data_IF_253232311569
#
_entry.id   IF_253232311569
#
_cell.length_a   1.000
_cell.length_b   1.000
_cell.length_c   1.000
_cell.angle_alpha   90.00
_cell.angle_beta   90.00
_cell.angle_gamma   90.00
#
_symmetry.space_group_name_H-M   'P 1'
#
loop_
_entity.id
_entity.type
_entity.pdbx_description
1 polymer ?
#
# COMPACT_ATOMS: atom_id res chain seq x y z
N UNK A 1 50.99 4.74 56.61
CA UNK A 1 51.93 5.67 56.33
C UNK A 1 53.07 5.65 55.19
N UNK A 2 53.20 7.03 54.80
CA UNK A 2 54.17 7.08 54.15
C UNK A 2 54.08 6.76 52.85
N UNK A 3 53.74 7.85 51.87
CA UNK A 3 54.13 8.40 50.49
C UNK A 3 55.60 8.40 49.75
N UNK A 4 56.44 8.04 48.91
CA UNK A 4 57.23 8.73 48.13
C UNK A 4 57.42 8.50 46.27
N UNK A 5 57.66 10.01 45.80
CA UNK A 5 57.75 9.76 44.05
C UNK A 5 58.92 9.73 43.80
N UNK A 6 59.51 9.94 42.52
CA UNK A 6 60.32 10.33 42.00
C UNK A 6 60.22 9.43 40.58
N UNK A 7 59.54 10.23 39.44
CA UNK A 7 60.91 10.99 38.41
C UNK A 7 62.28 10.67 37.86
N UNK A 8 62.20 10.02 36.46
CA UNK A 8 63.33 10.32 35.62
C UNK A 8 63.11 9.91 34.00
N UNK A 9 62.32 10.78 32.99
CA UNK A 9 63.20 11.56 32.23
C UNK A 9 64.70 10.63 31.55
N UNK A 10 64.82 10.71 30.12
CA UNK A 10 65.75 10.56 29.35
C UNK A 10 65.22 10.44 27.94
N UNK A 11 65.21 11.27 26.77
CA UNK A 11 66.18 11.63 25.69
C UNK A 11 66.97 10.70 25.11
N UNK A 12 66.97 11.23 23.79
CA UNK A 12 67.43 10.12 22.68
C UNK A 12 66.61 9.48 21.58
N UNK A 13 67.00 9.58 20.27
CA UNK A 13 66.92 10.68 18.93
C UNK A 13 66.39 9.87 18.32
N UNK A 14 66.76 11.29 16.98
CA UNK A 14 65.80 11.29 15.86
C UNK A 14 66.95 10.60 14.82
N UNK A 15 67.02 9.74 14.36
CA UNK A 15 67.29 8.98 13.11
C UNK A 15 66.59 8.81 12.01
N UNK A 16 66.74 9.53 10.83
CA UNK A 16 65.88 9.34 9.95
C UNK A 16 65.49 8.18 9.43
N UNK A 17 64.32 8.28 8.52
CA UNK A 17 64.04 6.95 7.54
C UNK A 17 63.50 7.63 5.81
N UNK A 18 64.21 7.85 5.32
CA UNK A 18 63.91 8.20 3.95
C UNK A 18 63.04 7.06 3.21
N UNK A 19 61.47 7.38 3.38
CA UNK A 19 60.94 6.33 2.28
C UNK A 19 60.39 7.51 1.13
N UNK A 20 60.84 7.19 -0.09
CA UNK A 20 60.62 8.07 -1.34
C UNK A 20 59.00 7.49 -1.74
N UNK A 21 57.87 7.51 -1.86
CA UNK A 21 56.72 7.87 -2.53
C UNK A 21 55.66 8.15 -2.33
N UNK A 22 55.64 9.54 -3.03
CA UNK A 22 53.64 10.26 -2.56
C UNK A 22 53.30 9.54 -3.81
N UNK A 23 52.24 8.34 -3.21
CA UNK A 23 51.34 7.85 -3.91
C UNK A 23 49.69 9.17 -3.73
N UNK A 24 49.80 10.17 -4.64
CA UNK A 24 48.91 11.01 -4.70
C UNK A 24 47.79 10.61 -4.51
N UNK A 25 46.82 10.21 -3.41
CA UNK A 25 45.50 10.19 -3.56
C UNK A 25 44.47 11.21 -3.86
N UNK A 26 44.89 11.41 -5.38
CA UNK A 26 43.54 12.44 -6.11
C UNK A 26 42.17 12.00 -5.36
N UNK A 27 42.00 13.13 -4.37
CA UNK A 27 40.13 13.04 -4.34
C UNK A 27 39.66 13.02 -5.45
N UNK A 28 38.73 12.59 -6.11
CA UNK A 28 38.07 12.38 -6.92
C UNK A 28 36.54 13.39 -6.29
N UNK A 29 36.68 14.27 -7.16
CA UNK A 29 35.95 15.30 -6.94
C UNK A 29 34.32 14.43 -6.64
N UNK A 30 33.50 14.42 -5.57
CA UNK A 30 32.46 14.24 -5.05
C UNK A 30 30.99 15.04 -5.44
N UNK A 31 31.54 15.87 -6.53
CA UNK A 31 30.54 16.97 -6.60
C UNK A 31 28.71 16.54 -7.59
N UNK A 32 28.92 15.16 -7.50
CA UNK A 32 27.78 14.89 -8.48
C UNK A 32 26.54 13.69 -7.36
N UNK A 33 26.38 13.94 -6.04
CA UNK A 33 25.23 13.45 -5.34
C UNK A 33 23.70 14.63 -5.76
N UNK A 34 23.71 13.75 -7.21
CA UNK A 34 22.12 14.75 -7.97
C UNK A 34 21.29 14.61 -6.38
N UNK A 35 21.24 15.13 -6.13
CA UNK A 35 19.85 15.63 -4.94
C UNK A 35 18.58 15.57 -5.81
N UNK A 36 18.22 14.44 -6.24
CA UNK A 36 16.66 14.12 -6.65
C UNK A 36 16.12 14.84 -5.81
N UNK A 37 15.26 16.19 -5.97
CA UNK A 37 14.28 16.89 -6.11
C UNK A 37 12.84 16.25 -5.25
N UNK A 38 12.45 16.50 -4.64
CA UNK A 38 10.91 15.67 -4.25
C UNK A 38 9.98 15.75 -5.63
N UNK A 39 10.09 17.30 -6.21
CA UNK A 39 9.03 17.50 -7.46
C UNK A 39 10.03 16.29 -8.82
N UNK A 40 10.85 15.43 -8.46
CA UNK A 40 11.31 14.63 -10.02
C UNK A 40 11.11 12.45 -9.50
N UNK A 41 10.11 12.44 -8.60
CA UNK A 41 9.65 11.35 -8.34
C UNK A 41 7.98 11.23 -9.25
N UNK A 42 8.36 10.51 -9.85
CA UNK A 42 6.85 10.12 -10.52
C UNK A 42 5.93 9.73 -9.64
N UNK A 43 4.72 10.43 -9.78
CA UNK A 43 3.69 10.14 -8.87
C UNK A 43 2.29 9.57 -9.75
N UNK A 44 3.14 8.39 -9.88
CA UNK A 44 2.44 7.41 -10.85
C UNK A 44 1.11 6.25 -9.87
N UNK A 45 0.37 6.52 -10.23
CA UNK A 45 -0.91 5.19 -9.97
C UNK A 45 -0.39 4.24 -10.92
N UNK A 46 -0.02 3.13 -10.51
CA UNK A 46 0.51 1.68 -11.09
C UNK A 46 -0.50 0.51 -10.71
N UNK A 47 -1.61 0.47 -11.92
CA UNK A 47 -2.27 -1.00 -11.85
C UNK A 47 -1.78 -2.04 -12.25
N UNK A 48 -2.10 -3.11 -11.66
CA UNK A 48 -2.58 -4.43 -12.19
C UNK A 48 -3.95 -5.06 -12.68
N UNK A 49 -3.87 -5.90 -13.52
CA UNK A 49 -5.30 -6.17 -13.89
C UNK A 49 -6.30 -5.03 -13.96
N UNK A 50 -7.78 -4.85 -14.04
CA UNK A 50 -8.90 -4.05 -14.21
C UNK A 50 -9.61 -4.31 -13.16
N UNK A 51 -10.48 -3.68 -12.93
CA UNK A 51 -11.15 -3.57 -11.39
C UNK A 51 -12.64 -4.17 -11.60
N UNK A 52 -13.18 -3.62 -12.81
CA UNK A 52 -14.60 -4.52 -13.45
C UNK A 52 -14.35 -6.01 -13.76
N UNK A 53 -12.89 -6.27 -14.61
CA UNK A 53 -12.75 -7.64 -14.64
C UNK A 53 -12.26 -8.21 -13.30
N UNK A 54 -11.69 -8.23 -12.07
CA UNK A 54 -11.51 -8.43 -10.94
C UNK A 54 -13.49 -8.73 -10.37
N UNK A 55 -14.08 -7.76 -10.06
CA UNK A 55 -15.52 -8.18 -10.08
C UNK A 55 -16.34 -8.74 -10.87
N UNK A 56 -16.00 -8.99 -11.87
CA UNK A 56 -17.11 -9.74 -12.77
C UNK A 56 -16.29 -11.02 -12.96
N UNK A 57 -15.13 -11.47 -12.36
CA UNK A 57 -14.14 -12.90 -12.24
C UNK A 57 -13.17 -13.19 -12.99
N UNK A 58 -11.81 -12.38 -13.52
CA UNK A 58 -10.75 -12.40 -13.43
C UNK A 58 -9.65 -12.94 -11.87
N UNK A 59 -9.91 -14.11 -11.44
CA UNK A 59 -9.22 -13.89 -10.45
C UNK A 59 -8.04 -14.70 -10.42
N UNK A 60 -7.83 -15.18 -11.73
CA UNK A 60 -6.47 -15.91 -11.76
C UNK A 60 -5.46 -14.64 -11.39
N UNK A 61 -4.54 -15.12 -10.91
CA UNK A 61 -2.83 -14.01 -10.42
C UNK A 61 -2.03 -14.44 -11.58
N UNK A 62 -1.84 -13.10 -12.59
CA UNK A 62 -1.03 -13.32 -13.41
C UNK A 62 0.20 -12.38 -13.41
N UNK A 63 0.55 -11.15 -12.46
CA UNK A 63 1.61 -10.85 -12.08
C UNK A 63 2.55 -10.75 -10.98
N UNK A 64 3.43 -10.79 -10.88
CA UNK A 64 4.52 -11.88 -9.56
C UNK A 64 4.57 -10.72 -8.59
N UNK A 65 4.15 -10.57 -7.42
CA UNK A 65 4.48 -9.77 -6.27
C UNK A 65 6.13 -8.98 -6.36
N UNK A 66 7.37 -9.77 -7.13
CA UNK A 66 8.89 -9.36 -7.15
C UNK A 66 8.75 -8.04 -8.49
N UNK A 67 7.70 -7.90 -9.20
CA UNK A 67 7.72 -7.13 -10.68
C UNK A 67 6.96 -5.74 -9.62
N UNK A 68 5.60 -6.20 -8.85
CA UNK A 68 4.67 -5.24 -8.87
C UNK A 68 5.90 -4.25 -7.89
N UNK A 69 6.46 -4.67 -6.54
CA UNK A 69 7.32 -3.43 -5.86
C UNK A 69 8.16 -3.07 -6.79
N UNK A 70 8.40 -3.06 -8.13
CA UNK A 70 9.19 -2.61 -8.86
C UNK A 70 8.53 -0.87 -9.61
N UNK A 71 7.12 -1.00 -8.71
CA UNK A 71 6.36 0.34 -9.47
C UNK A 71 5.53 0.79 -7.74
N UNK A 72 5.66 0.28 -7.17
CA UNK A 72 4.85 0.94 -5.72
C UNK A 72 5.83 0.24 -4.44
N UNK A 73 5.83 1.30 -3.18
CA UNK A 73 5.94 0.79 -2.07
C UNK A 73 4.90 0.75 -0.86
N UNK A 74 3.37 1.25 -1.71
CA UNK A 74 2.50 1.51 -0.86
C UNK A 74 1.17 0.87 -2.01
N UNK A 75 0.04 0.63 -1.55
CA UNK A 75 -1.39 0.05 -2.15
C UNK A 75 -2.02 -0.87 -1.24
N UNK A 76 -2.87 -1.73 -2.46
CA UNK A 76 -4.02 -2.83 -1.54
C UNK A 76 -4.03 -3.59 -3.58
N UNK A 77 -4.84 -4.57 -2.97
CA UNK A 77 -5.49 -5.38 -4.18
C UNK A 77 -6.03 -6.67 -3.53
N UNK A 78 -6.26 -7.65 -4.64
CA UNK A 78 -6.63 -9.01 -4.63
C UNK A 78 -5.31 -9.89 -4.91
N UNK A 79 -5.07 -11.08 -4.08
CA UNK A 79 -4.10 -12.12 -4.65
C UNK A 79 -4.59 -12.95 -6.05
N UNK A 80 -4.02 -14.24 -6.06
CA UNK A 80 -4.34 -15.02 -7.18
C UNK A 80 -5.61 -15.48 -6.38
N UNK A 81 -6.19 -16.29 -6.93
CA UNK A 81 -7.50 -16.76 -6.79
C UNK A 81 -8.53 -16.06 -5.32
N UNK A 82 -8.31 -15.00 -5.49
CA UNK A 82 -8.99 -14.04 -4.65
C UNK A 82 -9.08 -14.82 -2.97
N UNK A 83 -7.71 -15.44 -2.48
CA UNK A 83 -7.35 -15.82 -1.48
C UNK A 83 -7.22 -14.73 -0.34
N UNK A 84 -8.02 -13.90 -0.25
CA UNK A 84 -8.16 -13.16 0.62
C UNK A 84 -7.77 -11.69 0.18
N UNK A 85 -6.94 -10.58 1.05
CA UNK A 85 -6.78 -9.43 0.74
C UNK A 85 -5.30 -8.59 0.61
N UNK A 86 -4.71 -7.96 0.03
CA UNK A 86 -3.70 -7.46 0.06
C UNK A 86 -3.45 -6.18 0.45
N UNK A 87 -2.42 -5.99 0.98
CA UNK A 87 -2.01 -4.36 1.80
C UNK A 87 -0.39 -4.36 1.34
N UNK A 88 0.00 -3.47 0.64
CA UNK A 88 1.43 -2.87 0.25
C UNK A 88 2.15 -2.10 1.21
N UNK A 89 2.90 -1.92 1.65
CA UNK A 89 2.91 -1.11 2.65
C UNK A 89 4.87 -1.29 3.28
N UNK A 90 5.21 0.08 3.10
CA UNK A 90 6.70 0.52 3.06
C UNK A 90 7.59 -1.10 2.30
N UNK A 91 7.33 -1.51 1.22
CA UNK A 91 7.62 -2.22 0.20
C UNK A 91 7.61 -3.40 0.55
N UNK A 92 6.87 -3.91 1.27
CA UNK A 92 6.64 -5.18 1.94
C UNK A 92 4.89 -5.74 1.52
N UNK A 93 4.55 -6.70 1.51
CA UNK A 93 3.37 -7.24 0.65
C UNK A 93 2.37 -8.23 1.97
N UNK A 94 1.32 -7.73 2.63
CA UNK A 94 0.52 -8.28 3.38
C UNK A 94 -0.76 -9.56 2.81
N UNK A 95 -1.02 -10.26 2.90
CA UNK A 95 -1.65 -10.98 3.00
C UNK A 95 -3.20 -11.35 3.96
N UNK A 96 -4.03 -10.74 4.12
CA UNK A 96 -5.12 -11.24 4.77
C UNK A 96 -6.22 -12.57 4.42
N UNK A 97 -5.78 -13.24 4.61
CA UNK A 97 -6.78 -14.79 4.25
C UNK A 97 -7.80 -14.69 5.14
N UNK A 98 -9.10 -15.24 5.14
CA UNK A 98 -10.68 -15.62 5.07
C UNK A 98 -10.83 -16.30 6.49
N UNK A 99 -9.41 -16.92 6.93
CA UNK A 99 -9.08 -17.09 8.43
C UNK A 99 -9.00 -15.94 9.34
N UNK A 100 -8.45 -14.70 9.00
CA UNK A 100 -8.26 -13.79 9.68
C UNK A 100 -7.15 -13.47 10.26
N UNK A 101 -5.58 -14.52 9.33
CA UNK A 101 -4.52 -14.59 9.56
C UNK A 101 -3.41 -13.58 8.58
N UNK A 102 -3.24 -12.94 9.14
CA UNK A 102 -2.11 -11.57 8.02
C UNK A 102 -1.08 -12.07 8.12
N UNK A 103 -0.05 -12.26 7.27
CA UNK A 103 0.95 -12.79 6.95
C UNK A 103 1.86 -12.00 5.50
N UNK A 104 3.28 -12.24 5.34
CA UNK A 104 3.80 -11.74 4.28
C UNK A 104 3.67 -12.95 3.11
N UNK A 105 3.64 -12.35 2.00
CA UNK A 105 3.83 -12.98 0.96
C UNK A 105 4.62 -13.57 0.12
N UNK A 106 5.27 -14.84 -0.60
CA UNK A 106 6.41 -14.90 -1.16
C UNK A 106 6.07 -14.24 -2.31
N UNK A 107 7.36 -13.51 -2.90
CA UNK A 107 7.66 -13.03 -4.15
C UNK A 107 7.43 -13.19 -5.26
N UNK A 108 7.75 -14.92 -5.51
CA UNK A 108 7.01 -15.70 -6.34
C UNK A 108 5.71 -15.39 -7.05
N UNK A 109 4.65 -15.35 -5.62
CA UNK A 109 3.52 -15.39 -5.86
C UNK A 109 3.01 -14.34 -6.66
N UNK A 110 1.58 -14.15 -6.96
CA UNK A 110 1.48 -13.25 -7.91
C UNK A 110 -0.13 -12.31 -7.38
N UNK A 111 -0.46 -10.89 -7.89
CA UNK A 111 -2.20 -11.06 -7.85
C UNK A 111 -2.74 -10.92 -9.46
N UNK A 112 -3.88 -10.59 -9.01
CA UNK A 112 -5.11 -10.89 -9.67
C UNK A 112 -5.03 -9.11 -10.55
N UNK A 113 -5.80 -8.13 -9.42
CA UNK A 113 -5.44 -6.59 -9.35
C UNK A 113 -4.81 -6.46 -8.40
N UNK A 114 -3.92 -5.29 -8.22
CA UNK A 114 -3.43 -4.13 -7.58
C UNK A 114 -3.04 -3.38 -7.96
N UNK A 115 -3.25 -2.02 -6.78
CA UNK A 115 -3.17 -0.56 -7.34
C UNK A 115 -1.72 -0.29 -5.92
N UNK A 116 -0.75 -0.14 -6.79
CA UNK A 116 0.41 0.83 -6.04
C UNK A 116 1.05 1.54 -6.79
N UNK A 117 1.76 2.66 -5.64
CA UNK A 117 2.36 3.72 -6.04
C UNK A 117 3.55 4.24 -5.05
N UNK A 118 4.73 4.73 -5.28
CA UNK A 118 5.90 5.35 -4.28
C UNK A 118 5.01 6.36 -3.91
N UNK A 119 4.57 5.94 -2.31
CA UNK A 119 3.39 7.15 -1.73
C UNK A 119 4.87 8.23 -1.07
N UNK A 120 4.43 9.42 -1.29
CA UNK A 120 4.96 11.19 -0.85
C UNK A 120 4.14 11.29 -0.26
N UNK A 121 3.90 11.65 0.75
CA UNK A 121 3.17 12.53 1.20
C UNK A 121 3.02 14.03 0.42
N UNK A 122 2.35 14.61 0.31
CA UNK A 122 1.86 16.06 0.04
C UNK A 122 1.28 16.89 1.04
N UNK A 123 0.33 16.79 2.03
CA UNK A 123 -0.32 17.12 2.75
C UNK A 123 -0.56 15.84 3.84
N UNK A 124 -0.86 16.61 4.93
CA UNK A 124 -0.87 16.36 6.36
C UNK A 124 -1.79 16.66 7.13
N UNK A 125 -2.71 16.13 7.78
CA UNK A 125 -4.16 16.34 8.50
C UNK A 125 -3.90 15.87 10.00
N UNK A 126 -4.40 16.72 10.65
CA UNK A 126 -5.35 15.86 11.93
C UNK A 126 -6.59 16.07 12.13
N UNK A 127 -7.21 15.05 12.35
CA UNK A 127 -8.64 15.56 12.21
C UNK A 127 -9.29 15.82 13.74
N UNK A 128 -10.52 15.58 14.02
CA UNK A 128 -10.72 15.89 15.35
C UNK A 128 -11.32 14.41 15.57
N UNK A 129 -10.67 13.80 16.71
CA UNK A 129 -10.94 12.61 16.97
C UNK A 129 -12.51 11.43 17.10
N UNK A 130 -13.00 10.21 16.75
CA UNK A 130 -14.52 9.52 17.31
C UNK A 130 -14.98 10.02 15.88
N UNK A 131 -14.44 9.89 14.44
CA UNK A 131 -15.36 9.84 12.87
C UNK A 131 -15.55 8.82 13.15
N UNK A 132 -16.88 8.32 12.49
CA UNK A 132 -16.99 6.73 11.85
C UNK A 132 -16.59 7.56 10.32
N UNK A 133 -16.92 6.14 9.69
CA UNK A 133 -16.46 6.70 8.08
C UNK A 133 -16.71 7.47 7.45
N UNK A 134 -18.33 7.37 7.32
CA UNK A 134 -18.89 8.80 6.54
C UNK A 134 -18.31 10.15 6.78
N UNK A 135 -18.26 10.40 8.24
CA UNK A 135 -17.86 11.37 8.77
C UNK A 135 -16.42 11.92 8.11
N UNK A 136 -15.98 10.62 8.24
CA UNK A 136 -14.20 10.86 7.96
C UNK A 136 -13.85 11.41 6.07
N UNK A 137 -14.80 10.73 5.65
CA UNK A 137 -15.04 10.25 4.08
C UNK A 137 -15.26 11.93 3.29
N UNK A 138 -16.61 12.62 4.41
CA UNK A 138 -17.14 13.61 4.35
C UNK A 138 -16.03 14.73 4.98
N UNK A 139 -14.87 15.01 5.27
CA UNK A 139 -13.92 15.43 6.03
C UNK A 139 -13.06 15.47 4.81
N UNK A 140 -12.40 14.30 4.13
CA UNK A 140 -11.57 14.30 3.31
C UNK A 140 -12.12 14.78 1.95
N UNK A 141 -13.30 14.66 1.28
CA UNK A 141 -14.00 15.36 0.25
C UNK A 141 -13.91 17.00 0.75
N UNK A 142 -14.00 17.51 1.79
CA UNK A 142 -13.85 19.30 2.19
C UNK A 142 -12.59 19.90 1.96
N UNK A 143 -11.72 18.71 1.99
CA UNK A 143 -10.05 19.40 1.27
C UNK A 143 -9.49 18.53 0.21
N UNK A 144 -10.37 17.56 -0.35
CA UNK A 144 -10.02 17.20 -1.65
C UNK A 144 -10.70 17.87 -2.74
N UNK A 145 -10.62 19.20 -3.00
CA UNK A 145 -11.26 19.69 -3.67
C UNK A 145 -10.98 19.80 -5.34
N UNK A 146 -10.41 18.90 -5.52
CA UNK A 146 -10.36 18.35 -7.03
C UNK A 146 -10.90 17.33 -6.92
N UNK A 147 -11.93 16.99 -7.52
CA UNK A 147 -12.85 15.69 -7.28
C UNK A 147 -12.55 14.67 -8.42
N UNK A 148 -11.54 15.34 -9.79
CA UNK A 148 -11.01 14.06 -10.80
C UNK A 148 -9.75 13.86 -10.57
N UNK A 149 -9.45 14.63 -9.35
CA UNK A 149 -7.86 14.28 -8.89
C UNK A 149 -7.96 12.38 -8.32
N UNK A 150 -6.77 11.71 -8.47
CA UNK A 150 -6.70 10.52 -8.20
C UNK A 150 -5.74 10.66 -7.02
N UNK A 151 -5.90 10.26 -5.60
CA UNK A 151 -5.18 10.42 -4.05
C UNK A 151 -4.90 9.29 -4.21
N UNK A 152 -3.92 9.57 -3.30
CA UNK A 152 -2.97 8.23 -2.27
C UNK A 152 -3.29 8.63 -1.00
N UNK A 153 -3.91 7.41 0.02
CA UNK A 153 -4.15 7.85 1.15
C UNK A 153 -4.05 7.18 2.45
N UNK A 154 -3.07 7.60 3.24
CA UNK A 154 -2.61 7.14 4.48
C UNK A 154 -3.19 7.70 5.42
N UNK A 155 -3.63 6.28 6.44
CA UNK A 155 -4.22 6.82 7.82
C UNK A 155 -3.67 6.19 9.03
N UNK A 156 -2.91 6.73 9.74
CA UNK A 156 -2.02 5.91 10.95
C UNK A 156 -2.72 6.77 11.56
N UNK A 157 -2.68 6.00 12.46
CA UNK A 157 -2.89 5.45 14.12
C UNK A 157 -4.24 4.87 15.09
N UNK A 158 -4.93 5.28 16.32
CA UNK A 158 -5.75 5.00 16.90
C UNK A 158 -6.61 4.50 16.43
N UNK A 159 -7.81 3.18 16.56
CA UNK A 159 -9.38 3.02 16.08
C UNK A 159 -10.12 2.75 17.32
N UNK A 160 -11.37 3.60 17.89
CA UNK A 160 -12.04 2.31 18.52
C UNK A 160 -12.65 1.15 17.89
N UNK A 161 -13.04 1.46 16.75
CA UNK A 161 -13.66 -0.04 15.87
C UNK A 161 -12.83 -0.05 14.36
N UNK A 162 -12.87 -0.99 13.67
CA UNK A 162 -12.33 -1.31 12.57
C UNK A 162 -13.15 -2.64 12.32
N UNK A 163 -13.90 -2.48 11.62
CA UNK A 163 -14.37 -3.52 10.71
C UNK A 163 -14.19 -4.09 9.17
N UNK A 164 -13.26 -5.25 8.92
CA UNK A 164 -13.06 -5.18 7.96
C UNK A 164 -13.49 -6.67 7.32
N UNK A 165 -13.15 -7.55 5.76
CA UNK A 165 -13.41 -8.49 5.20
C UNK A 165 -12.14 -9.23 4.68
N UNK A 166 -12.12 -10.17 4.74
CA UNK A 166 -11.45 -11.22 3.06
C UNK A 166 -13.01 -12.45 2.74
N UNK A 167 -12.19 -12.96 1.41
CA UNK A 167 -12.70 -13.43 0.92
C UNK A 167 -11.75 -15.22 0.81
N UNK A 168 -12.49 -16.62 1.16
CA UNK A 168 -11.70 -17.33 0.54
C UNK A 168 -11.27 -17.64 -0.68
N UNK A 169 -10.28 -18.26 -1.11
CA UNK A 169 -9.69 -18.70 -2.30
C UNK A 169 -10.87 -19.46 -2.97
N UNK A 170 -11.18 -18.93 -4.70
CA UNK A 170 -11.88 -19.57 -5.63
C UNK A 170 -11.26 -20.59 -6.35
N UNK A 171 -11.79 -21.33 -7.32
CA UNK A 171 -11.05 -22.06 -8.01
C UNK A 171 -9.95 -21.80 -9.36
N UNK A 172 -9.08 -22.06 -9.92
CA UNK A 172 -8.92 -21.70 -10.93
C UNK A 172 -9.51 -21.19 -12.42
N UNK A 173 -9.89 -20.34 -13.10
CA UNK A 173 -10.94 -19.94 -14.19
C UNK A 173 -12.18 -19.91 -13.39
N UNK A 174 -12.82 -19.77 -12.38
CA UNK A 174 -13.87 -19.65 -11.69
C UNK A 174 -14.31 -18.53 -12.15
N UNK A 175 -15.25 -17.94 -12.42
CA UNK A 175 -15.82 -16.78 -13.29
C UNK A 175 -17.11 -16.16 -12.85
N UNK A 176 -17.32 -16.95 -11.25
CA UNK A 176 -18.61 -16.71 -10.83
C UNK A 176 -18.19 -15.29 -10.27
N UNK A 177 -19.36 -14.05 -10.68
CA UNK A 177 -19.51 -12.73 -10.29
C UNK A 177 -19.19 -12.14 -8.71
N UNK A 178 -18.18 -11.51 -8.18
CA UNK A 178 -18.05 -11.15 -6.57
C UNK A 178 -19.05 -10.89 -6.15
N UNK A 179 -20.31 -9.93 -6.11
CA UNK A 179 -21.46 -10.33 -5.76
C UNK A 179 -22.40 -11.40 -5.71
N UNK A 180 -22.13 -12.21 -6.59
CA UNK A 180 -22.70 -13.43 -6.00
C UNK A 180 -22.27 -14.41 -5.33
N UNK A 181 -20.71 -13.88 -4.42
CA UNK A 181 -20.21 -14.78 -3.74
C UNK A 181 -19.71 -13.87 -2.23
N UNK A 182 -20.53 -12.69 -1.87
CA UNK A 182 -20.59 -12.38 -0.68
C UNK A 182 -20.77 -12.84 0.87
N UNK A 183 -21.80 -14.03 0.70
CA UNK A 183 -21.88 -15.26 1.63
C UNK A 183 -20.48 -15.85 2.12
N UNK A 184 -19.56 -15.68 0.93
CA UNK A 184 -18.30 -16.46 1.19
C UNK A 184 -17.54 -15.49 2.06
N UNK A 185 -17.47 -14.66 1.88
CA UNK A 185 -16.86 -13.41 2.65
C UNK A 185 -16.53 -13.86 4.43
N UNK A 186 -15.68 -13.35 4.92
CA UNK A 186 -15.17 -13.35 6.06
C UNK A 186 -15.53 -12.00 6.80
N UNK A 187 -16.27 -11.61 7.79
CA UNK A 187 -15.64 -10.24 8.43
C UNK A 187 -14.84 -10.29 9.90
N UNK A 188 -14.44 -9.27 10.02
CA UNK A 188 -13.76 -9.01 11.19
C UNK A 188 -13.53 -7.90 11.69
N UNK A 189 -13.95 -7.83 13.42
CA UNK A 189 -14.21 -6.88 14.00
C UNK A 189 -13.08 -6.40 14.77
N UNK A 190 -12.79 -5.86 15.20
CA UNK A 190 -11.31 -4.75 16.18
C UNK A 190 -11.66 -4.08 16.71
N UNK A 191 -11.18 -4.31 18.19
CA UNK A 191 -11.87 -2.96 18.89
C UNK A 191 -10.34 -2.46 19.65
N UNK A 192 -10.65 -0.86 19.72
CA UNK A 192 -9.25 0.20 20.27
C UNK A 192 -7.87 -0.63 20.19
N UNK A 193 -7.57 -0.76 18.59
CA UNK A 193 -6.94 -1.48 18.00
C UNK A 193 -6.12 -0.25 16.89
N UNK A 194 -4.77 -0.20 17.31
CA UNK A 194 -3.50 0.64 15.94
C UNK A 194 -3.05 0.04 14.87
N UNK A 195 -3.08 1.06 13.79
CA UNK A 195 -2.91 0.57 12.81
C UNK A 195 -2.99 1.39 11.63
N UNK A 196 -2.83 0.96 10.36
CA UNK A 196 -2.56 1.79 9.27
C UNK A 196 -4.09 1.29 8.39
N UNK A 197 -4.59 2.50 7.76
CA UNK A 197 -5.47 2.74 6.23
C UNK A 197 -4.44 2.63 5.15
N UNK A 198 -4.92 2.21 4.59
CA UNK A 198 -3.83 2.63 2.79
C UNK A 198 -4.97 2.25 2.02
N UNK A 199 -5.15 3.47 0.99
CA UNK A 199 -5.94 3.15 0.35
C UNK A 199 -5.96 4.77 -0.88
N UNK A 200 -6.95 4.76 -1.42
CA UNK A 200 -7.53 5.92 -3.03
C UNK A 200 -8.70 6.13 -2.99
N UNK A 201 -8.66 7.39 -3.33
CA UNK A 201 -9.67 8.15 -4.01
C UNK A 201 -9.36 8.33 -5.25
N UNK A 202 -10.28 7.70 -6.15
CA UNK A 202 -10.42 7.58 -8.03
C UNK A 202 -11.23 8.33 -8.35
N UNK A 203 -11.04 9.19 -9.30
CA UNK A 203 -12.30 9.70 -9.77
C UNK A 203 -13.47 8.93 -10.83
N UNK A 204 -14.04 9.43 -10.73
CA UNK A 204 -15.75 8.47 -11.71
C UNK A 204 -14.88 7.87 -13.21
N UNK A 205 -14.17 8.87 -13.98
CA UNK A 205 -13.67 8.11 -15.05
C UNK A 205 -12.79 7.59 -15.35
N UNK A 206 -11.87 6.48 -14.13
CA UNK A 206 -11.65 5.43 -13.87
C UNK A 206 -12.44 4.18 -13.65
N UNK A 207 -13.68 4.58 -13.32
CA UNK A 207 -14.47 3.26 -13.62
C UNK A 207 -14.12 2.36 -14.50
N UNK A 208 -14.54 0.76 -14.05
CA UNK A 208 -13.96 -0.03 -15.03
C UNK A 208 -12.25 -0.32 -15.07
N UNK A 209 -11.90 0.53 -15.23
CA UNK A 209 -10.56 0.03 -14.58
C UNK A 209 -9.72 -0.15 -13.91
N UNK A 210 -10.50 1.00 -12.27
CA UNK A 210 -10.51 0.37 -11.16
C UNK A 210 -12.05 0.83 -10.50
N UNK A 211 -12.24 1.08 -9.04
CA UNK A 211 -13.35 1.08 -8.48
C UNK A 211 -13.11 2.71 -8.09
N UNK A 212 -14.22 3.44 -8.64
CA UNK A 212 -13.76 5.03 -8.09
C UNK A 212 -14.60 5.22 -6.89
N UNK A 213 -14.34 6.27 -5.97
CA UNK A 213 -14.43 6.77 -4.34
C UNK A 213 -13.29 6.10 -4.01
N UNK A 214 -13.26 6.41 -2.42
CA UNK A 214 -12.81 5.30 -1.68
C UNK A 214 -12.69 4.04 -0.74
N UNK A 215 -11.41 3.87 -1.31
CA UNK A 215 -11.10 1.96 -1.37
C UNK A 215 -9.59 2.16 0.02
N UNK A 216 -10.31 1.48 0.60
CA UNK A 216 -9.39 0.85 1.94
C UNK A 216 -8.88 -0.10 2.37
N UNK A 217 -7.91 -0.71 2.66
CA UNK A 217 -7.72 -1.65 3.27
C UNK A 217 -6.81 -1.32 4.33
N UNK A 218 -6.99 -2.39 5.69
CA UNK A 218 -6.29 -1.90 6.87
C UNK A 218 -5.17 -2.81 7.33
N UNK A 219 -4.32 -2.74 8.18
CA UNK A 219 -2.82 -3.53 8.46
C UNK A 219 -3.09 -3.35 9.98
N UNK A 220 -3.13 -3.86 11.07
CA UNK A 220 -2.73 -3.80 12.45
C UNK A 220 -1.28 -3.30 13.01
N UNK A 221 -1.02 -2.59 13.76
CA UNK A 221 0.59 -2.02 14.01
C UNK A 221 1.19 -3.38 14.22
N UNK A 222 0.61 -4.52 14.81
CA UNK A 222 1.44 -6.11 14.87
C UNK A 222 1.69 -6.81 13.53
N UNK A 223 0.83 -6.35 12.27
CA UNK A 223 0.80 -7.06 10.93
C UNK A 223 0.41 -8.21 10.85
N UNK A 224 -0.24 -8.39 12.05
CA UNK A 224 -0.87 -9.84 11.65
C UNK A 224 -2.85 -10.12 11.76
N UNK A 225 -2.71 -8.77 11.73
CA UNK A 225 -4.45 -8.60 11.23
C UNK A 225 -4.87 -7.32 9.62
N UNK A 226 -5.94 -7.28 9.47
CA UNK A 226 -5.87 -6.93 8.27
C UNK A 226 -7.28 -6.79 7.68
N UNK A 227 -7.04 -6.49 6.54
CA UNK A 227 -8.08 -7.09 5.52
C UNK A 227 -8.79 -5.70 4.45
N UNK A 228 -9.60 -5.75 3.85
CA UNK A 228 -10.72 -4.75 3.10
C UNK A 228 -11.72 -4.18 4.07
N UNK A 229 -11.22 -2.74 3.94
CA UNK A 229 -12.84 -1.84 4.93
C UNK A 229 -13.91 -2.14 4.98
N UNK A 230 -14.35 -2.73 5.94
CA UNK A 230 -16.55 -2.27 5.83
C UNK A 230 -16.51 -0.95 6.44
N UNK A 231 -15.87 -0.74 7.48
CA UNK A 231 -16.02 0.10 8.38
C UNK A 231 -15.60 0.81 9.42
N UNK A 232 -15.50 1.64 10.13
CA UNK A 232 -14.50 2.24 11.08
C UNK A 232 -15.36 2.94 12.09
N UNK A 233 -14.39 3.10 13.55
CA UNK A 233 -14.36 4.52 13.99
C UNK A 233 -13.09 4.88 15.08
N UNK A 234 -13.26 6.16 13.96
CA UNK A 234 -11.46 6.74 14.43
C UNK A 234 -11.62 7.13 15.60
N UNK A 235 -10.31 7.23 16.44
CA UNK A 235 -9.78 8.18 17.51
C UNK A 235 -8.60 8.90 17.32
N UNK A 236 -7.26 8.99 17.44
CA UNK A 236 -6.19 10.12 17.42
C UNK A 236 -5.66 9.03 16.32
N UNK A 237 -5.52 9.77 14.79
CA UNK A 237 -5.13 9.68 13.79
C UNK A 237 -4.48 10.85 13.33
N UNK A 238 -3.78 9.80 12.02
CA UNK A 238 -2.75 11.64 10.97
C UNK A 238 -3.00 10.60 9.84
N UNK A 239 -3.64 12.28 9.03
CA UNK A 239 -3.72 11.43 7.56
C UNK A 239 -2.88 12.21 6.64
N UNK A 240 -2.22 11.02 5.65
CA UNK A 240 -1.30 11.97 4.88
C UNK A 240 -2.07 11.45 3.74
N UNK A 241 -1.69 12.75 2.64
CA UNK A 241 -2.21 12.17 1.09
C UNK A 241 -1.00 12.91 0.09
N UNK A 242 -1.19 11.97 -0.81
CA UNK A 242 -0.24 12.61 -2.49
C UNK A 242 -1.54 12.48 -3.31
N UNK A 243 -1.04 13.51 -4.23
CA UNK A 243 -1.92 13.68 -5.09
C UNK A 243 -1.41 13.13 -6.18
N UNK A 244 -1.77 12.26 -6.99
CA UNK A 244 -1.24 11.17 -8.12
C UNK A 244 -1.68 12.02 -9.31
N UNK A 245 -0.70 12.08 -10.46
CA UNK A 245 -0.55 13.08 -11.27
C UNK A 245 -0.55 12.11 -13.15
N UNK A 246 -0.50 10.41 -12.87
CA UNK A 246 -0.39 10.01 -13.44
C UNK A 246 -0.44 8.63 -13.63
N UNK A 247 -1.18 8.01 -14.45
CA UNK A 247 -2.07 6.53 -14.23
C UNK A 247 -1.24 5.36 -15.44
N UNK A 248 -1.08 4.62 -14.87
CA UNK A 248 -0.20 3.33 -15.86
C UNK A 248 -0.97 1.84 -15.49
N UNK A 249 -1.51 0.76 -16.55
CA UNK A 249 -2.28 0.23 -16.28
C UNK A 249 -1.41 -1.27 -16.86
N UNK A 250 -1.47 -2.26 -16.32
CA UNK A 250 -0.89 -3.39 -16.64
C UNK A 250 -2.19 -4.53 -17.03
N UNK A 251 -2.75 -4.56 -18.64
CA UNK A 251 -3.89 -5.29 -18.18
C UNK A 251 -3.20 -7.07 -18.61
N UNK A 252 -3.99 -7.80 -17.97
CA UNK A 252 -3.78 -9.54 -18.07
C UNK A 252 -3.74 -9.67 -19.80
N UNK A 253 -2.61 -10.74 -19.98
CA UNK A 253 -1.99 -11.00 -21.40
C UNK A 253 -3.06 -12.48 -20.98
N UNK A 254 -4.12 -12.68 -20.54
CA UNK A 254 -4.54 -14.20 -20.03
C UNK A 254 -6.02 -14.65 -21.05
N UNK A 255 -6.07 -15.63 -22.04
CA UNK A 255 -7.59 -15.98 -22.54
C UNK A 255 -8.91 -15.46 -21.92
N UNK A 256 -8.64 -16.02 -20.82
CA UNK A 256 -10.13 -15.31 -20.46
C UNK A 256 -10.37 -13.59 -20.08
N UNK A 257 -9.19 -12.79 -19.85
CA UNK A 257 -9.07 -11.45 -20.28
C UNK A 257 -9.66 -11.13 -22.00
N UNK A 258 -9.35 -11.60 -22.63
CA UNK A 258 -9.40 -11.45 -24.42
C UNK A 258 -10.96 -11.79 -24.35
N UNK A 259 -11.55 -12.88 -24.06
CA UNK A 259 -12.93 -12.88 -23.88
C UNK A 259 -14.14 -12.23 -23.11
N UNK A 260 -13.23 -11.32 -22.12
CA UNK A 260 -14.24 -10.69 -20.73
C UNK A 260 -15.01 -9.59 -21.55
N UNK A 261 -16.39 -10.00 -21.28
CA UNK A 261 -17.02 -8.79 -21.76
C UNK A 261 -17.21 -7.46 -20.50
N UNK A 262 -16.07 -6.35 -20.98
CA UNK A 262 -16.30 -4.99 -20.23
C UNK A 262 -17.50 -3.89 -20.52
N UNK A 263 -18.13 -4.29 -21.43
CA UNK A 263 -19.51 -3.94 -21.71
C UNK A 263 -20.63 -3.97 -20.64
N UNK A 264 -20.85 -5.06 -20.46
CA UNK A 264 -21.97 -5.68 -19.35
C UNK A 264 -21.58 -4.00 -18.08
N UNK A 265 -23.10 -3.67 -17.92
CA UNK A 265 -22.94 -2.57 -16.02
C UNK A 265 -23.01 -3.82 -15.18
N UNK A 266 -22.35 -3.37 -14.53
CA UNK A 266 -21.30 -3.76 -12.92
C UNK A 266 -21.89 -3.23 -11.95
N UNK A 267 -22.53 -1.86 -11.94
CA UNK A 267 -22.34 -0.39 -10.63
C UNK A 267 -23.12 -1.17 -9.62
N UNK A 268 -24.10 -1.87 -9.54
CA UNK A 268 -24.72 -2.63 -8.56
C UNK A 268 -24.31 -3.37 -7.82
N UNK A 269 -23.35 -4.52 -8.89
CA UNK A 269 -22.33 -5.50 -8.24
C UNK A 269 -20.98 -4.87 -7.70
N UNK A 270 -20.32 -3.77 -8.09
CA UNK A 270 -19.45 -2.85 -7.83
C UNK A 270 -19.80 -2.47 -6.19
N UNK A 271 -20.98 -1.90 -6.11
CA UNK A 271 -21.35 -1.21 -4.84
C UNK A 271 -21.89 -1.82 -3.58
N UNK A 272 -22.30 -3.46 -4.27
CA UNK A 272 -22.62 -4.22 -3.00
C UNK A 272 -21.49 -5.38 -2.96
N UNK A 273 -20.30 -5.26 -3.62
CA UNK A 273 -18.80 -5.96 -2.95
C UNK A 273 -18.31 -4.99 -1.95
N UNK A 274 -18.00 -3.75 -2.06
CA UNK A 274 -17.20 -2.52 -1.59
C UNK A 274 -18.08 -2.41 -0.36
N UNK A 275 -19.76 -2.30 -0.15
CA UNK A 275 -20.29 -2.35 0.70
C UNK A 275 -20.13 -4.12 1.72
N UNK A 276 -19.74 -4.94 1.28
CA UNK A 276 -20.20 -6.25 1.87
C UNK A 276 -21.53 -6.84 2.07
N UNK A 277 -22.46 -6.81 1.50
CA UNK A 277 -23.37 -6.68 1.01
C UNK A 277 -24.45 -5.60 0.14
N UNK A 278 -25.44 -6.85 -0.28
CA UNK A 278 -26.37 -6.27 -1.27
C UNK A 278 -27.38 -5.21 -0.36
N UNK A 279 -27.74 -5.46 0.85
CA UNK A 279 -28.75 -4.74 1.34
C UNK A 279 -28.24 -3.89 2.70
N UNK A 280 -26.85 -2.99 2.44
CA UNK A 280 -26.04 -2.29 3.28
C UNK A 280 -26.28 -0.91 2.89
#
# INVERSE_FOLDING_TARGET
MRINRLISIAVFAAAAITFTARASVTIRDLSSVKVISKDSIPKTLFTVGIGGGLIGGLYDGFYPYKSLKKHGNFGLGAPDKLDGELMIFQGKIYKTQHTGKTSLVDDRDSTSFSMVNFFHADKKFNPPAGMGKIALFHYLDSVLTNVNGMYAIHISGKFKAIKTRAFPPVKAHQHTPLAEMLALQRFFDYKDCEGDLIGYRLPYFMDNTNISGYHFHFLSTQKDAGGHIIDFKTDKIVIEIEQLDSYTIQPPATKDFKHFDFKKNREEDIKSVERGGKNY
#
